data_IF_399019909946
#
_entry.id   IF_399019909946
#
_cell.length_a   1.000
_cell.length_b   1.000
_cell.length_c   1.000
_cell.angle_alpha   90.00
_cell.angle_beta   90.00
_cell.angle_gamma   90.00
#
_symmetry.space_group_name_H-M   'P 1'
#
loop_
_entity.id
_entity.type
_entity.pdbx_description
1 polymer ?
2 non-polymer ?
3 non-polymer ?
4 non-polymer ?
5 non-polymer ?
6 water ?
#
# COMPACT_ATOMS: atom_id res chain seq x y z
N UNK A 9 -22.28 7.64 -12.12
CA UNK A 9 -21.49 8.33 -11.07
C UNK A 9 -22.33 9.42 -10.41
N UNK A 10 -22.23 9.53 -9.09
CA UNK A 10 -22.98 10.53 -8.34
C UNK A 10 -22.03 11.67 -8.01
N UNK A 11 -22.13 12.75 -8.77
CA UNK A 11 -21.28 13.90 -8.57
C UNK A 11 -21.90 14.80 -7.51
N UNK A 12 -21.11 15.24 -6.55
CA UNK A 12 -21.59 16.13 -5.50
C UNK A 12 -21.55 17.57 -6.05
N UNK A 13 -22.53 18.41 -5.67
CA UNK A 13 -22.62 19.81 -6.13
C UNK A 13 -21.33 20.61 -5.97
N UNK A 14 -20.81 21.14 -7.08
CA UNK A 14 -19.57 21.92 -7.06
C UNK A 14 -19.58 23.05 -6.04
N UNK A 15 -18.63 23.03 -5.09
CA UNK A 15 -18.61 24.11 -4.09
C UNK A 15 -18.29 25.43 -4.78
N UNK A 16 -18.96 26.51 -4.33
CA UNK A 16 -18.81 27.87 -4.84
C UNK A 16 -17.38 28.37 -5.04
N UNK A 17 -16.45 27.93 -4.19
CA UNK A 17 -15.06 28.38 -4.30
C UNK A 17 -14.21 27.64 -5.33
N UNK A 18 -14.76 26.59 -5.95
CA UNK A 18 -14.00 25.82 -6.92
C UNK A 18 -14.30 26.25 -8.38
N UNK A 19 -13.28 26.78 -9.08
CA UNK A 19 -13.43 27.24 -10.48
C UNK A 19 -13.82 26.04 -11.35
N UNK A 20 -14.75 26.23 -12.26
CA UNK A 20 -15.18 25.12 -13.10
C UNK A 20 -14.10 24.52 -13.99
N UNK A 21 -13.09 25.31 -14.37
CA UNK A 21 -12.02 24.80 -15.22
C UNK A 21 -11.09 23.85 -14.49
N UNK A 22 -11.19 23.82 -13.17
CA UNK A 22 -10.36 22.92 -12.36
C UNK A 22 -11.06 21.58 -12.07
N UNK A 23 -12.31 21.45 -12.52
CA UNK A 23 -13.04 20.22 -12.30
C UNK A 23 -12.62 19.09 -13.25
N UNK A 24 -12.46 17.90 -12.67
CA UNK A 24 -12.10 16.69 -13.41
C UNK A 24 -12.64 15.55 -12.53
N UNK A 25 -13.78 14.98 -12.92
CA UNK A 25 -14.42 13.95 -12.14
C UNK A 25 -13.82 12.55 -12.14
N UNK A 26 -12.65 12.41 -11.53
CA UNK A 26 -11.93 11.15 -11.39
C UNK A 26 -12.48 10.41 -10.16
N UNK A 27 -12.85 9.14 -10.33
CA UNK A 27 -13.37 8.31 -9.23
C UNK A 27 -12.25 7.39 -8.78
N UNK A 28 -11.63 7.69 -7.64
CA UNK A 28 -10.53 6.90 -7.11
C UNK A 28 -10.90 5.45 -6.78
N UNK A 29 -12.18 5.18 -6.61
CA UNK A 29 -12.63 3.82 -6.32
C UNK A 29 -13.06 3.04 -7.56
N UNK A 30 -13.13 3.72 -8.70
CA UNK A 30 -13.51 3.07 -9.95
C UNK A 30 -13.10 3.93 -11.17
N UNK A 31 -11.79 4.09 -11.39
CA UNK A 31 -11.27 4.88 -12.50
C UNK A 31 -11.83 4.41 -13.85
N UNK A 32 -12.12 5.38 -14.71
CA UNK A 32 -12.68 5.12 -16.04
C UNK A 32 -11.91 4.17 -16.91
N UNK A 33 -10.58 4.29 -16.91
CA UNK A 33 -9.81 3.43 -17.80
C UNK A 33 -9.12 2.30 -17.08
N UNK A 34 -9.85 1.72 -16.14
CA UNK A 34 -9.36 0.63 -15.30
C UNK A 34 -8.96 -0.62 -16.10
N UNK A 35 -9.64 -0.85 -17.21
CA UNK A 35 -9.36 -2.00 -18.06
C UNK A 35 -7.93 -2.03 -18.60
N UNK A 36 -7.32 -0.84 -18.69
CA UNK A 36 -5.96 -0.69 -19.18
C UNK A 36 -4.90 -0.92 -18.10
N UNK A 37 -5.36 -1.15 -16.87
CA UNK A 37 -4.45 -1.33 -15.77
C UNK A 37 -4.76 -0.18 -14.83
N UNK A 38 -4.57 -0.39 -13.54
CA UNK A 38 -4.88 0.65 -12.57
C UNK A 38 -3.92 1.83 -12.61
N UNK A 39 -2.62 1.59 -12.74
CA UNK A 39 -1.68 2.72 -12.81
C UNK A 39 -1.99 3.56 -14.07
N UNK A 40 -2.32 2.90 -15.17
CA UNK A 40 -2.66 3.58 -16.42
C UNK A 40 -3.93 4.41 -16.25
N UNK A 41 -4.90 3.86 -15.53
CA UNK A 41 -6.17 4.53 -15.27
C UNK A 41 -5.93 5.80 -14.48
N UNK A 42 -5.01 5.74 -13.51
CA UNK A 42 -4.70 6.91 -12.69
C UNK A 42 -3.85 7.91 -13.48
N UNK A 43 -3.01 7.41 -14.38
CA UNK A 43 -2.13 8.25 -15.18
C UNK A 43 -2.90 9.22 -16.12
N UNK A 44 -4.20 9.00 -16.32
CA UNK A 44 -5.00 9.90 -17.16
C UNK A 44 -5.03 11.30 -16.53
N UNK A 45 -4.86 11.33 -15.21
CA UNK A 45 -4.83 12.56 -14.45
C UNK A 45 -3.58 13.37 -14.80
N UNK A 46 -2.65 12.75 -15.52
CA UNK A 46 -1.42 13.44 -15.87
C UNK A 46 -1.35 13.78 -17.34
N UNK A 47 -2.48 13.70 -18.02
CA UNK A 47 -2.50 14.05 -19.44
C UNK A 47 -2.50 15.59 -19.57
N UNK A 48 -2.12 16.09 -20.75
CA UNK A 48 -2.03 17.54 -21.01
C UNK A 48 -3.32 18.35 -20.76
N UNK A 49 -4.47 17.71 -20.90
CA UNK A 49 -5.74 18.39 -20.67
C UNK A 49 -6.10 18.57 -19.18
N UNK A 50 -5.31 17.97 -18.28
CA UNK A 50 -5.60 18.06 -16.84
C UNK A 50 -4.65 18.98 -16.07
N UNK A 51 -5.20 19.97 -15.36
CA UNK A 51 -4.38 20.90 -14.56
C UNK A 51 -3.62 20.09 -13.46
N UNK A 52 -2.59 20.69 -12.86
CA UNK A 52 -1.80 20.04 -11.81
C UNK A 52 -2.58 19.77 -10.53
N UNK A 53 -3.61 20.55 -10.27
CA UNK A 53 -4.43 20.38 -9.09
C UNK A 53 -5.87 20.57 -9.52
N UNK A 54 -6.63 19.48 -9.45
CA UNK A 54 -8.02 19.49 -9.87
C UNK A 54 -8.97 19.12 -8.74
N UNK A 55 -10.26 19.30 -9.01
CA UNK A 55 -11.32 18.99 -8.08
C UNK A 55 -12.23 17.97 -8.68
N UNK A 56 -12.41 16.85 -7.99
CA UNK A 56 -13.30 15.85 -8.48
C UNK A 56 -14.55 15.96 -7.64
N UNK A 57 -15.70 15.82 -8.29
CA UNK A 57 -16.98 15.87 -7.61
C UNK A 57 -17.38 14.48 -7.11
N UNK A 58 -16.63 13.47 -7.51
CA UNK A 58 -16.91 12.10 -7.07
C UNK A 58 -16.58 11.92 -5.60
N UNK A 59 -17.09 10.85 -5.01
CA UNK A 59 -16.85 10.48 -3.61
C UNK A 59 -16.95 11.65 -2.62
N UNK A 60 -17.98 12.47 -2.81
CA UNK A 60 -18.22 13.61 -1.94
C UNK A 60 -17.58 14.93 -2.36
N UNK A 61 -16.63 14.88 -3.29
CA UNK A 61 -15.96 16.07 -3.76
C UNK A 61 -14.68 16.34 -3.00
N UNK A 62 -13.57 16.42 -3.74
CA UNK A 62 -12.27 16.67 -3.14
C UNK A 62 -11.23 17.02 -4.17
N UNK A 63 -10.11 17.58 -3.71
CA UNK A 63 -8.99 17.92 -4.59
C UNK A 63 -8.12 16.69 -4.85
N UNK A 64 -7.27 16.79 -5.87
CA UNK A 64 -6.32 15.75 -6.24
C UNK A 64 -5.10 16.43 -6.84
N UNK A 65 -3.94 16.33 -6.17
CA UNK A 65 -2.70 16.88 -6.71
C UNK A 65 -2.26 15.80 -7.69
N UNK A 66 -1.93 16.17 -8.92
CA UNK A 66 -1.56 15.20 -9.96
C UNK A 66 -0.06 15.09 -10.26
N UNK A 67 0.73 15.99 -9.68
CA UNK A 67 2.16 16.03 -9.93
C UNK A 67 3.01 15.71 -8.71
N UNK A 68 4.12 15.02 -8.94
CA UNK A 68 5.03 14.64 -7.87
C UNK A 68 5.45 15.82 -7.00
N UNK A 69 5.72 16.96 -7.65
CA UNK A 69 6.12 18.18 -6.94
C UNK A 69 5.12 18.64 -5.91
N UNK A 70 3.84 18.67 -6.27
CA UNK A 70 2.79 19.10 -5.38
C UNK A 70 2.52 18.07 -4.27
N UNK A 71 2.59 16.80 -4.63
CA UNK A 71 2.35 15.71 -3.68
C UNK A 71 3.41 15.76 -2.56
N UNK A 72 4.67 15.94 -2.95
CA UNK A 72 5.75 16.01 -1.99
C UNK A 72 5.58 17.23 -1.09
N UNK A 73 5.25 18.37 -1.71
CA UNK A 73 5.05 19.61 -0.99
C UNK A 73 3.98 19.52 0.08
N UNK A 74 2.82 19.00 -0.32
CA UNK A 74 1.70 18.85 0.57
C UNK A 74 2.02 17.88 1.71
N UNK A 75 2.72 16.80 1.38
CA UNK A 75 3.09 15.82 2.39
C UNK A 75 4.07 16.40 3.41
N UNK A 76 4.90 17.37 3.00
CA UNK A 76 5.85 18.00 3.91
C UNK A 76 5.21 19.06 4.80
N UNK A 77 4.18 19.71 4.26
CA UNK A 77 3.51 20.80 4.98
C UNK A 77 2.31 20.32 5.79
N UNK A 78 2.58 19.61 6.89
CA UNK A 78 1.50 19.10 7.73
C UNK A 78 0.73 20.24 8.40
N UNK A 79 1.37 21.40 8.49
CA UNK A 79 0.76 22.58 9.10
C UNK A 79 -0.56 22.97 8.38
N UNK A 80 -0.55 22.90 7.05
CA UNK A 80 -1.74 23.20 6.25
C UNK A 80 -2.47 21.93 5.86
N UNK A 81 -1.71 20.86 5.66
CA UNK A 81 -2.27 19.57 5.25
C UNK A 81 -2.20 18.52 6.38
N UNK A 82 -3.28 18.43 7.15
CA UNK A 82 -3.36 17.53 8.28
C UNK A 82 -3.80 16.11 8.00
N UNK A 83 -3.18 15.17 8.73
CA UNK A 83 -3.48 13.74 8.63
C UNK A 83 -4.72 13.37 9.43
N UNK A 84 -5.29 14.31 10.17
CA UNK A 84 -6.47 14.02 10.99
C UNK A 84 -7.61 13.35 10.23
N UNK A 85 -7.75 13.68 8.96
CA UNK A 85 -8.78 13.12 8.08
C UNK A 85 -8.01 12.80 6.79
N UNK A 86 -7.25 11.68 6.78
CA UNK A 86 -6.45 11.27 5.63
C UNK A 86 -7.11 10.39 4.57
N UNK A 87 -8.33 9.94 4.83
CA UNK A 87 -9.04 9.08 3.87
C UNK A 87 -10.23 9.76 3.20
N UNK A 88 -10.46 9.39 1.94
CA UNK A 88 -11.59 9.87 1.15
C UNK A 88 -12.39 8.58 1.07
N UNK A 89 -13.72 8.62 1.22
CA UNK A 89 -14.57 9.79 1.48
C UNK A 89 -14.47 10.33 2.91
N UNK A 90 -15.08 11.49 3.09
CA UNK A 90 -15.13 12.21 4.36
C UNK A 90 -15.40 11.29 5.55
N UNK A 91 -16.46 10.49 5.44
CA UNK A 91 -16.89 9.56 6.49
C UNK A 91 -15.78 8.60 6.91
N UNK A 92 -14.98 8.18 5.94
CA UNK A 92 -13.88 7.27 6.18
C UNK A 92 -12.76 8.01 6.89
N UNK A 93 -12.37 9.16 6.34
CA UNK A 93 -11.30 9.93 6.95
C UNK A 93 -11.56 10.35 8.38
N UNK A 94 -12.82 10.54 8.72
CA UNK A 94 -13.20 10.96 10.07
C UNK A 94 -13.16 9.80 11.06
N UNK A 95 -13.68 8.64 10.64
CA UNK A 95 -13.69 7.46 11.49
C UNK A 95 -12.28 6.90 11.63
N UNK A 96 -11.42 7.23 10.68
CA UNK A 96 -10.05 6.76 10.68
C UNK A 96 -9.32 7.37 11.86
N UNK A 97 -8.87 6.50 12.78
CA UNK A 97 -8.16 6.95 13.96
C UNK A 97 -6.88 6.19 14.26
N UNK A 98 -6.34 5.48 13.27
CA UNK A 98 -5.10 4.74 13.48
C UNK A 98 -3.97 5.63 13.95
N UNK A 99 -3.04 5.04 14.69
CA UNK A 99 -1.87 5.75 15.23
C UNK A 99 -0.69 5.07 14.53
N UNK A 100 0.31 5.84 14.07
CA UNK A 100 0.42 7.31 14.15
C UNK A 100 -0.19 8.08 12.97
N UNK A 101 -0.80 7.39 12.02
CA UNK A 101 -1.33 8.01 10.81
C UNK A 101 -2.41 9.09 10.88
N UNK A 102 -3.20 9.12 11.95
CA UNK A 102 -4.23 10.13 12.09
C UNK A 102 -3.72 11.34 12.90
N UNK A 103 -2.41 11.39 13.16
CA UNK A 103 -1.81 12.47 13.94
C UNK A 103 -0.73 13.21 13.14
N UNK A 104 -0.54 14.49 13.43
CA UNK A 104 0.49 15.28 12.77
C UNK A 104 1.62 15.49 13.74
N UNK A 105 2.80 15.85 13.24
CA UNK A 105 3.92 16.10 14.14
C UNK A 105 3.48 17.31 14.98
N UNK A 106 3.99 17.45 16.22
CA UNK A 106 4.95 16.55 16.88
C UNK A 106 4.32 15.38 17.63
N UNK A 107 3.00 15.34 17.72
CA UNK A 107 2.31 14.26 18.42
C UNK A 107 2.71 12.86 17.97
N UNK A 108 2.63 12.61 16.66
CA UNK A 108 2.96 11.29 16.12
C UNK A 108 4.32 10.70 16.53
N UNK A 109 5.27 11.59 16.80
CA UNK A 109 6.65 11.24 17.14
C UNK A 109 6.88 10.05 18.05
N UNK A 110 6.40 10.14 19.29
CA UNK A 110 6.58 9.07 20.26
C UNK A 110 5.95 7.77 19.79
N UNK A 111 4.78 7.87 19.19
CA UNK A 111 4.08 6.70 18.72
C UNK A 111 4.75 6.04 17.53
N UNK A 112 5.33 6.86 16.66
CA UNK A 112 6.01 6.36 15.48
C UNK A 112 7.22 5.53 15.91
N UNK A 113 7.92 6.00 16.95
CA UNK A 113 9.09 5.32 17.49
C UNK A 113 8.76 3.91 18.00
N UNK A 114 7.62 3.78 18.65
CA UNK A 114 7.19 2.49 19.16
C UNK A 114 6.88 1.54 18.00
N UNK A 115 6.09 2.00 17.03
CA UNK A 115 5.75 1.17 15.87
C UNK A 115 7.02 0.72 15.17
N UNK A 116 8.02 1.60 15.12
CA UNK A 116 9.27 1.26 14.48
C UNK A 116 9.98 0.11 15.21
N UNK A 117 9.83 0.06 16.54
CA UNK A 117 10.46 -0.99 17.33
C UNK A 117 9.92 -2.35 16.92
N UNK A 118 8.68 -2.38 16.44
CA UNK A 118 8.04 -3.61 16.06
C UNK A 118 8.12 -4.02 14.59
N UNK A 119 8.27 -3.05 13.68
CA UNK A 119 8.37 -3.41 12.26
C UNK A 119 9.60 -2.80 11.59
N UNK A 120 10.49 -2.25 12.40
CA UNK A 120 11.70 -1.62 11.87
C UNK A 120 12.74 -2.58 11.31
N UNK A 121 13.84 -2.00 10.82
CA UNK A 121 14.93 -2.76 10.22
C UNK A 121 15.47 -3.92 11.06
N UNK A 122 15.72 -3.70 12.37
CA UNK A 122 16.24 -4.78 13.23
C UNK A 122 15.34 -6.01 13.23
N UNK A 123 14.03 -5.78 13.31
CA UNK A 123 13.05 -6.87 13.32
C UNK A 123 13.10 -7.63 12.01
N UNK A 124 13.26 -6.90 10.91
CA UNK A 124 13.35 -7.51 9.59
C UNK A 124 14.61 -8.36 9.53
N UNK A 125 15.71 -7.84 10.07
CA UNK A 125 16.96 -8.58 10.08
C UNK A 125 16.78 -9.84 10.91
N UNK A 126 16.05 -9.72 12.00
CA UNK A 126 15.76 -10.83 12.89
C UNK A 126 14.90 -11.93 12.26
N UNK A 127 13.91 -11.53 11.45
CA UNK A 127 13.02 -12.49 10.81
C UNK A 127 13.42 -12.90 9.39
N UNK A 128 14.53 -12.39 8.90
CA UNK A 128 14.94 -12.73 7.54
C UNK A 128 14.93 -14.22 7.24
N UNK A 129 15.43 -15.04 8.18
CA UNK A 129 15.46 -16.49 7.95
C UNK A 129 14.10 -17.09 7.77
N UNK A 130 13.11 -16.64 8.53
CA UNK A 130 11.76 -17.15 8.39
C UNK A 130 11.17 -16.68 7.06
N UNK A 131 11.50 -15.46 6.66
CA UNK A 131 11.02 -14.90 5.40
C UNK A 131 11.57 -15.75 4.26
N UNK A 132 12.88 -15.98 4.27
CA UNK A 132 13.53 -16.79 3.26
C UNK A 132 12.93 -18.20 3.23
N UNK A 133 12.72 -18.76 4.42
CA UNK A 133 12.16 -20.11 4.56
C UNK A 133 10.78 -20.25 3.97
N UNK A 134 9.89 -19.32 4.28
CA UNK A 134 8.52 -19.37 3.77
C UNK A 134 8.46 -19.19 2.26
N UNK A 135 9.24 -18.25 1.73
CA UNK A 135 9.28 -18.01 0.29
C UNK A 135 9.65 -19.29 -0.44
N UNK A 136 10.76 -19.89 -0.04
CA UNK A 136 11.24 -21.14 -0.65
C UNK A 136 10.23 -22.26 -0.51
N UNK A 137 9.65 -22.37 0.67
CA UNK A 137 8.65 -23.41 0.94
C UNK A 137 7.42 -23.31 0.04
N UNK A 138 6.80 -22.14 0.02
CA UNK A 138 5.61 -21.91 -0.80
C UNK A 138 5.89 -22.14 -2.28
N UNK A 139 7.01 -21.65 -2.77
CA UNK A 139 7.35 -21.79 -4.18
C UNK A 139 7.66 -23.23 -4.55
N UNK A 140 8.47 -23.91 -3.74
CA UNK A 140 8.83 -25.31 -4.03
C UNK A 140 7.57 -26.18 -4.05
N UNK A 141 6.59 -25.77 -3.26
CA UNK A 141 5.32 -26.46 -3.19
C UNK A 141 4.53 -26.29 -4.50
N UNK A 142 4.58 -25.09 -5.08
CA UNK A 142 3.85 -24.79 -6.32
C UNK A 142 4.59 -25.24 -7.57
N UNK A 143 5.91 -25.16 -7.52
CA UNK A 143 6.77 -25.50 -8.66
C UNK A 143 6.40 -26.70 -9.54
N UNK A 144 6.11 -27.88 -8.96
CA UNK A 144 5.76 -29.03 -9.81
C UNK A 144 4.32 -29.07 -10.33
N UNK A 145 3.47 -28.14 -9.87
CA UNK A 145 2.07 -28.08 -10.30
C UNK A 145 1.91 -27.54 -11.74
N UNK A 146 2.82 -26.65 -12.13
CA UNK A 146 2.77 -26.07 -13.46
C UNK A 146 1.72 -25.00 -13.64
N UNK A 147 1.16 -24.54 -12.54
CA UNK A 147 0.12 -23.52 -12.54
C UNK A 147 -0.15 -23.08 -11.12
N UNK A 148 -0.82 -21.94 -10.95
CA UNK A 148 -1.18 -21.41 -9.65
C UNK A 148 -1.98 -20.13 -9.82
N UNK A 149 -2.79 -19.82 -8.80
CA UNK A 149 -3.58 -18.59 -8.75
C UNK A 149 -2.72 -17.74 -7.82
N UNK A 150 -1.78 -17.01 -8.40
CA UNK A 150 -0.83 -16.21 -7.65
C UNK A 150 -1.32 -15.39 -6.48
N UNK A 151 -2.47 -14.73 -6.64
CA UNK A 151 -3.02 -13.90 -5.57
C UNK A 151 -3.31 -14.70 -4.31
N UNK A 152 -3.96 -15.84 -4.47
CA UNK A 152 -4.28 -16.64 -3.30
C UNK A 152 -3.25 -17.69 -2.92
N UNK A 153 -2.42 -18.09 -3.88
CA UNK A 153 -1.39 -19.12 -3.67
C UNK A 153 -0.06 -18.63 -3.15
N UNK A 154 0.22 -17.33 -3.30
CA UNK A 154 1.48 -16.79 -2.83
C UNK A 154 1.41 -15.34 -2.35
N UNK A 155 0.89 -14.46 -3.21
CA UNK A 155 0.79 -13.04 -2.88
C UNK A 155 0.18 -12.81 -1.50
N UNK A 156 -0.87 -13.55 -1.17
CA UNK A 156 -1.52 -13.43 0.13
C UNK A 156 -0.83 -14.19 1.28
N UNK A 157 -0.65 -15.51 1.15
CA UNK A 157 0.00 -16.27 2.23
C UNK A 157 1.41 -15.85 2.63
N UNK A 158 2.30 -15.60 1.68
CA UNK A 158 3.66 -15.21 2.00
C UNK A 158 3.74 -13.99 2.94
N UNK A 159 3.29 -12.81 2.50
CA UNK A 159 3.40 -11.70 3.44
C UNK A 159 2.53 -11.77 4.69
N UNK A 160 1.31 -12.26 4.55
CA UNK A 160 0.39 -12.36 5.69
C UNK A 160 0.87 -13.34 6.77
N UNK A 161 1.36 -14.52 6.39
CA UNK A 161 1.84 -15.46 7.41
C UNK A 161 3.02 -14.88 8.15
N UNK A 162 3.90 -14.18 7.43
CA UNK A 162 5.05 -13.55 8.07
C UNK A 162 4.53 -12.53 9.07
N UNK A 163 3.48 -11.81 8.71
CA UNK A 163 2.96 -10.81 9.63
C UNK A 163 2.32 -11.45 10.86
N UNK A 164 1.50 -12.47 10.65
CA UNK A 164 0.83 -13.17 11.74
C UNK A 164 1.89 -13.76 12.68
N UNK A 165 3.02 -14.19 12.12
CA UNK A 165 4.13 -14.75 12.89
C UNK A 165 4.71 -13.64 13.74
N UNK A 166 4.94 -12.49 13.13
CA UNK A 166 5.49 -11.31 13.80
C UNK A 166 4.58 -10.80 14.91
N UNK A 167 3.28 -10.88 14.67
CA UNK A 167 2.30 -10.40 15.62
C UNK A 167 1.81 -11.43 16.61
N UNK A 168 2.16 -12.69 16.38
CA UNK A 168 1.73 -13.75 17.27
C UNK A 168 0.24 -14.02 17.21
N UNK A 169 -0.34 -13.99 16.01
CA UNK A 169 -1.77 -14.24 15.81
C UNK A 169 -1.92 -15.51 14.98
N UNK A 170 -2.92 -16.36 15.32
CA UNK A 170 -3.09 -17.59 14.54
C UNK A 170 -3.46 -17.41 13.08
N UNK A 171 -2.84 -18.21 12.23
CA UNK A 171 -3.08 -18.17 10.81
C UNK A 171 -4.55 -18.45 10.50
N UNK A 172 -5.25 -19.05 11.44
CA UNK A 172 -6.66 -19.36 11.27
C UNK A 172 -7.50 -18.08 11.21
N UNK A 173 -7.00 -16.98 11.77
CA UNK A 173 -7.73 -15.70 11.76
C UNK A 173 -7.51 -14.87 10.52
N UNK A 174 -6.66 -15.33 9.60
CA UNK A 174 -6.37 -14.58 8.38
C UNK A 174 -7.59 -14.23 7.52
N UNK A 175 -8.40 -15.22 7.12
CA UNK A 175 -9.58 -14.94 6.29
C UNK A 175 -10.47 -13.84 6.85
N UNK A 176 -10.79 -13.95 8.13
CA UNK A 176 -11.64 -12.98 8.81
C UNK A 176 -11.00 -11.59 8.79
N UNK A 177 -9.71 -11.53 9.11
CA UNK A 177 -9.01 -10.26 9.17
C UNK A 177 -8.81 -9.59 7.81
N UNK A 178 -8.46 -10.37 6.81
CA UNK A 178 -8.21 -9.88 5.46
C UNK A 178 -9.50 -9.27 4.87
N UNK A 179 -10.63 -9.92 5.11
CA UNK A 179 -11.91 -9.41 4.63
C UNK A 179 -12.16 -8.02 5.17
N UNK A 180 -11.86 -7.82 6.46
CA UNK A 180 -12.06 -6.51 7.11
C UNK A 180 -11.10 -5.43 6.68
N UNK A 181 -9.81 -5.75 6.53
CA UNK A 181 -8.83 -4.75 6.11
C UNK A 181 -9.18 -4.30 4.69
N UNK A 182 -9.56 -5.25 3.85
CA UNK A 182 -9.91 -4.93 2.48
C UNK A 182 -11.14 -4.03 2.40
N UNK A 183 -12.01 -4.10 3.40
CA UNK A 183 -13.21 -3.27 3.41
C UNK A 183 -12.86 -1.80 3.65
N UNK A 184 -11.71 -1.57 4.27
CA UNK A 184 -11.25 -0.21 4.58
C UNK A 184 -10.51 0.47 3.42
N UNK A 185 -9.82 -0.33 2.61
CA UNK A 185 -9.06 0.18 1.48
C UNK A 185 -9.82 0.11 0.15
N UNK A 186 -10.58 -0.97 -0.05
CA UNK A 186 -11.36 -1.15 -1.27
C UNK A 186 -12.79 -1.58 -0.95
N UNK A 187 -13.58 -0.66 -0.36
CA UNK A 187 -14.98 -0.86 0.04
C UNK A 187 -15.83 -1.54 -1.02
N UNK A 188 -16.59 -2.57 -0.64
CA UNK A 188 -17.44 -3.25 -1.61
C UNK A 188 -18.90 -2.89 -1.37
N UNK A 189 -19.12 -2.00 -0.41
CA UNK A 189 -20.47 -1.56 -0.09
C UNK A 189 -21.17 -2.33 1.01
N UNK A 190 -20.57 -3.43 1.46
CA UNK A 190 -21.17 -4.26 2.50
C UNK A 190 -21.17 -3.58 3.87
N UNK A 191 -20.17 -2.74 4.11
CA UNK A 191 -20.08 -2.04 5.39
C UNK A 191 -19.32 -0.72 5.29
N UNK A 192 -19.59 0.19 6.23
CA UNK A 192 -18.93 1.48 6.27
C UNK A 192 -17.52 1.29 6.81
N UNK A 193 -16.68 2.32 6.66
CA UNK A 193 -15.31 2.25 7.16
C UNK A 193 -15.35 2.00 8.68
N UNK A 194 -16.16 2.79 9.38
CA UNK A 194 -16.30 2.69 10.82
C UNK A 194 -16.64 1.27 11.28
N UNK A 195 -17.58 0.63 10.59
CA UNK A 195 -17.97 -0.73 10.95
C UNK A 195 -16.85 -1.75 10.74
N UNK A 196 -16.11 -1.63 9.64
CA UNK A 196 -15.00 -2.54 9.38
C UNK A 196 -13.93 -2.29 10.45
N UNK A 197 -13.75 -1.02 10.80
CA UNK A 197 -12.77 -0.61 11.78
C UNK A 197 -13.16 -1.12 13.17
N UNK A 198 -14.43 -0.97 13.54
CA UNK A 198 -14.89 -1.43 14.84
C UNK A 198 -14.72 -2.93 14.97
N UNK A 199 -15.14 -3.67 13.94
CA UNK A 199 -15.00 -5.13 13.96
C UNK A 199 -13.54 -5.54 14.13
N UNK A 200 -12.64 -4.81 13.49
CA UNK A 200 -11.22 -5.09 13.59
C UNK A 200 -10.76 -4.83 15.01
N UNK A 201 -11.33 -3.78 15.61
CA UNK A 201 -10.99 -3.44 16.98
C UNK A 201 -11.53 -4.49 17.96
N UNK A 202 -12.72 -5.00 17.69
CA UNK A 202 -13.32 -6.03 18.55
C UNK A 202 -12.40 -7.24 18.63
N UNK A 203 -11.73 -7.55 17.52
CA UNK A 203 -10.81 -8.65 17.46
C UNK A 203 -9.59 -8.39 18.35
N UNK A 204 -9.03 -7.19 18.21
CA UNK A 204 -7.83 -6.79 18.94
C UNK A 204 -7.96 -6.54 20.45
N UNK A 205 -9.05 -5.93 20.87
CA UNK A 205 -9.25 -5.58 22.27
C UNK A 205 -8.95 -6.67 23.31
N UNK A 206 -9.59 -7.84 23.22
CA UNK A 206 -9.32 -8.90 24.18
C UNK A 206 -7.88 -9.40 24.11
N UNK A 207 -7.33 -9.41 22.90
CA UNK A 207 -5.96 -9.85 22.66
C UNK A 207 -4.98 -8.90 23.34
N UNK A 208 -5.24 -7.61 23.22
CA UNK A 208 -4.38 -6.59 23.83
C UNK A 208 -4.49 -6.70 25.33
N UNK A 209 -5.74 -6.81 25.82
CA UNK A 209 -6.02 -6.93 27.25
C UNK A 209 -5.14 -8.06 27.79
N UNK A 210 -5.32 -9.22 27.17
CA UNK A 210 -4.63 -10.45 27.52
C UNK A 210 -3.10 -10.32 27.47
N UNK A 211 -2.60 -9.63 26.45
CA UNK A 211 -1.16 -9.46 26.33
C UNK A 211 -0.59 -8.36 27.20
N UNK A 212 -1.46 -7.58 27.84
CA UNK A 212 -1.01 -6.55 28.77
C UNK A 212 -0.85 -7.29 30.12
N UNK A 213 -1.75 -8.24 30.37
CA UNK A 213 -1.72 -9.05 31.60
C UNK A 213 -0.46 -9.90 31.57
N UNK A 214 -0.36 -10.76 30.56
CA UNK A 214 0.77 -11.66 30.38
C UNK A 214 1.53 -11.31 29.09
N UNK A 215 2.46 -10.34 29.18
CA UNK A 215 3.28 -9.87 28.07
C UNK A 215 4.08 -10.95 27.33
N UNK A 216 4.26 -10.73 26.04
CA UNK A 216 5.03 -11.66 25.22
C UNK A 216 6.12 -10.89 24.52
N UNK A 217 6.63 -11.48 23.44
CA UNK A 217 7.70 -10.89 22.65
C UNK A 217 7.19 -10.49 21.26
N UNK A 218 5.96 -10.88 20.95
CA UNK A 218 5.34 -10.58 19.67
C UNK A 218 5.09 -9.09 19.57
N UNK A 219 4.79 -8.64 18.35
CA UNK A 219 4.53 -7.23 18.08
C UNK A 219 3.39 -6.66 18.90
N UNK A 220 2.31 -7.40 19.03
CA UNK A 220 1.19 -6.90 19.80
C UNK A 220 1.53 -6.67 21.27
N UNK A 221 2.32 -7.56 21.86
CA UNK A 221 2.73 -7.41 23.26
C UNK A 221 3.64 -6.20 23.41
N UNK A 222 4.61 -6.06 22.52
CA UNK A 222 5.57 -4.96 22.58
C UNK A 222 4.85 -3.61 22.53
N UNK A 223 3.92 -3.47 21.59
CA UNK A 223 3.14 -2.25 21.45
C UNK A 223 2.27 -2.00 22.67
N UNK A 224 1.44 -2.98 23.04
CA UNK A 224 0.53 -2.87 24.17
C UNK A 224 1.20 -2.52 25.50
N UNK A 225 2.45 -2.92 25.66
CA UNK A 225 3.18 -2.65 26.89
C UNK A 225 4.26 -1.59 26.69
N UNK A 226 4.17 -0.83 25.61
CA UNK A 226 5.17 0.19 25.33
C UNK A 226 5.03 1.50 26.09
N UNK A 227 6.03 2.37 25.92
CA UNK A 227 6.07 3.68 26.58
C UNK A 227 6.02 4.81 25.55
N UNK A 228 5.13 5.77 25.80
CA UNK A 228 4.98 6.94 24.93
C UNK A 228 4.76 8.12 25.88
N UNK A 229 5.50 9.20 25.66
CA UNK A 229 5.40 10.42 26.49
C UNK A 229 5.79 10.12 27.94
N UNK A 230 6.80 9.27 28.13
CA UNK A 230 7.25 8.91 29.46
C UNK A 230 6.29 8.09 30.30
N UNK A 231 5.13 7.75 29.73
CA UNK A 231 4.13 6.97 30.45
C UNK A 231 3.66 5.74 29.66
N UNK A 232 2.96 4.82 30.34
CA UNK A 232 2.46 3.60 29.68
C UNK A 232 1.44 3.92 28.60
N UNK A 233 1.51 3.18 27.49
CA UNK A 233 0.55 3.40 26.41
C UNK A 233 -0.81 2.92 26.93
N UNK A 234 -1.88 3.55 26.49
CA UNK A 234 -3.21 3.14 26.92
C UNK A 234 -3.65 1.98 26.05
N UNK A 235 -4.68 1.28 26.49
CA UNK A 235 -5.21 0.16 25.74
C UNK A 235 -5.77 0.67 24.40
N UNK A 236 -6.45 1.81 24.45
CA UNK A 236 -7.05 2.43 23.27
C UNK A 236 -5.98 2.77 22.25
N UNK A 237 -4.92 3.45 22.67
CA UNK A 237 -3.82 3.81 21.79
C UNK A 237 -3.17 2.56 21.21
N UNK A 238 -3.11 1.51 22.01
CA UNK A 238 -2.52 0.26 21.58
C UNK A 238 -3.39 -0.34 20.48
N UNK A 239 -4.69 -0.28 20.68
CA UNK A 239 -5.66 -0.82 19.73
C UNK A 239 -5.56 -0.10 18.39
N UNK A 240 -5.42 1.21 18.47
CA UNK A 240 -5.31 2.05 17.29
C UNK A 240 -4.01 1.84 16.51
N UNK A 241 -2.90 1.59 17.20
CA UNK A 241 -1.64 1.36 16.52
C UNK A 241 -1.65 -0.05 15.90
N UNK A 242 -2.21 -1.00 16.62
CA UNK A 242 -2.29 -2.37 16.12
C UNK A 242 -3.24 -2.50 14.94
N UNK A 243 -4.30 -1.69 14.93
CA UNK A 243 -5.23 -1.72 13.81
C UNK A 243 -4.47 -1.39 12.54
N UNK A 244 -3.59 -0.39 12.62
CA UNK A 244 -2.79 0.03 11.47
C UNK A 244 -1.80 -1.07 11.05
N UNK A 245 -1.15 -1.70 12.02
CA UNK A 245 -0.19 -2.76 11.71
C UNK A 245 -0.85 -3.89 10.93
N UNK A 246 -2.08 -4.21 11.32
CA UNK A 246 -2.86 -5.25 10.65
C UNK A 246 -3.11 -4.87 9.19
N UNK A 247 -3.58 -3.64 8.96
CA UNK A 247 -3.86 -3.18 7.59
C UNK A 247 -2.61 -3.23 6.73
N UNK A 248 -1.51 -2.69 7.26
CA UNK A 248 -0.26 -2.68 6.54
C UNK A 248 0.26 -4.10 6.29
N UNK A 249 0.07 -4.98 7.27
CA UNK A 249 0.54 -6.34 7.10
C UNK A 249 -0.27 -7.18 6.12
N UNK A 250 -1.58 -6.95 6.08
CA UNK A 250 -2.45 -7.73 5.21
C UNK A 250 -2.85 -7.15 3.85
N UNK A 251 -2.63 -5.86 3.62
CA UNK A 251 -3.09 -5.27 2.36
C UNK A 251 -2.15 -4.31 1.62
N UNK A 252 -0.84 -4.53 1.67
CA UNK A 252 0.07 -3.65 0.95
C UNK A 252 0.95 -4.52 0.06
N UNK A 253 1.93 -5.21 0.66
CA UNK A 253 2.82 -6.09 -0.07
C UNK A 253 2.02 -7.13 -0.83
N UNK A 254 0.93 -7.59 -0.23
CA UNK A 254 0.06 -8.58 -0.84
C UNK A 254 -0.33 -8.19 -2.27
N UNK A 255 -0.79 -6.95 -2.43
CA UNK A 255 -1.22 -6.45 -3.73
C UNK A 255 -0.04 -6.14 -4.63
N UNK A 256 0.98 -5.50 -4.07
CA UNK A 256 2.15 -5.16 -4.84
C UNK A 256 2.80 -6.38 -5.50
N UNK A 257 2.89 -7.49 -4.76
CA UNK A 257 3.50 -8.70 -5.31
C UNK A 257 2.82 -9.16 -6.59
N UNK A 258 1.51 -9.04 -6.64
CA UNK A 258 0.76 -9.44 -7.82
C UNK A 258 1.00 -8.55 -9.06
N UNK A 259 1.15 -7.23 -8.86
CA UNK A 259 1.43 -6.32 -9.99
C UNK A 259 2.78 -6.69 -10.57
N UNK A 260 3.75 -6.93 -9.69
CA UNK A 260 5.10 -7.28 -10.11
C UNK A 260 5.16 -8.61 -10.84
N UNK A 261 4.51 -9.64 -10.30
CA UNK A 261 4.54 -10.96 -10.91
C UNK A 261 3.75 -10.95 -12.23
N UNK A 262 2.73 -10.09 -12.32
CA UNK A 262 1.95 -9.97 -13.54
C UNK A 262 2.87 -9.44 -14.62
N UNK A 263 3.63 -8.41 -14.27
CA UNK A 263 4.58 -7.83 -15.21
C UNK A 263 5.62 -8.87 -15.61
N UNK A 264 6.26 -9.51 -14.63
CA UNK A 264 7.29 -10.50 -14.94
C UNK A 264 6.80 -11.64 -15.81
N UNK A 265 5.55 -12.04 -15.64
CA UNK A 265 4.95 -13.10 -16.42
C UNK A 265 4.88 -12.74 -17.90
N UNK A 266 4.94 -11.45 -18.20
CA UNK A 266 4.86 -10.96 -19.56
C UNK A 266 6.20 -10.42 -20.07
N UNK A 267 7.22 -10.52 -19.25
CA UNK A 267 8.51 -9.98 -19.65
C UNK A 267 9.70 -10.91 -19.48
N UNK A 268 9.86 -11.86 -20.41
CA UNK A 268 10.94 -12.86 -20.42
C UNK A 268 12.36 -12.28 -20.29
N UNK A 269 12.67 -11.19 -20.99
CA UNK A 269 14.01 -10.59 -20.87
C UNK A 269 14.25 -9.92 -19.52
N UNK A 270 13.18 -9.45 -18.88
CA UNK A 270 13.34 -8.81 -17.59
C UNK A 270 13.61 -9.91 -16.57
N UNK A 271 12.93 -11.04 -16.74
CA UNK A 271 13.10 -12.19 -15.87
C UNK A 271 14.55 -12.67 -16.00
N UNK A 272 14.93 -12.99 -17.22
CA UNK A 272 16.26 -13.48 -17.51
C UNK A 272 17.37 -12.54 -17.05
N UNK A 273 17.05 -11.26 -16.99
CA UNK A 273 18.00 -10.25 -16.58
C UNK A 273 18.33 -10.40 -15.09
N UNK A 274 17.31 -10.65 -14.29
CA UNK A 274 17.52 -10.80 -12.86
C UNK A 274 18.12 -12.17 -12.52
N UNK A 275 17.83 -13.15 -13.37
CA UNK A 275 18.35 -14.50 -13.23
C UNK A 275 19.88 -14.49 -13.39
N UNK A 276 20.37 -13.80 -14.42
CA UNK A 276 21.81 -13.72 -14.66
C UNK A 276 22.55 -12.75 -13.73
N UNK A 277 21.88 -11.65 -13.35
CA UNK A 277 22.50 -10.65 -12.50
C UNK A 277 21.67 -10.39 -11.26
N UNK A 278 21.61 -11.36 -10.34
CA UNK A 278 20.81 -11.18 -9.10
C UNK A 278 21.18 -9.95 -8.27
N UNK A 279 22.33 -9.35 -8.53
CA UNK A 279 22.71 -8.17 -7.78
C UNK A 279 21.86 -6.97 -8.21
N UNK A 280 21.17 -7.11 -9.33
CA UNK A 280 20.30 -6.07 -9.87
C UNK A 280 18.92 -6.11 -9.24
N UNK A 281 18.60 -7.23 -8.60
CA UNK A 281 17.29 -7.40 -7.98
C UNK A 281 16.88 -6.27 -7.03
N UNK A 282 17.80 -5.71 -6.25
CA UNK A 282 17.32 -4.61 -5.39
C UNK A 282 16.87 -3.40 -6.23
N UNK A 283 17.59 -3.10 -7.30
CA UNK A 283 17.21 -1.98 -8.18
C UNK A 283 15.90 -2.28 -8.89
N UNK A 284 15.75 -3.53 -9.35
CA UNK A 284 14.54 -3.96 -10.02
C UNK A 284 13.35 -3.82 -9.07
N UNK A 285 13.60 -4.12 -7.81
CA UNK A 285 12.57 -4.00 -6.78
C UNK A 285 12.14 -2.53 -6.68
N UNK A 286 13.11 -1.63 -6.68
CA UNK A 286 12.82 -0.20 -6.59
C UNK A 286 12.03 0.28 -7.82
N UNK A 287 12.46 -0.13 -9.01
CA UNK A 287 11.79 0.25 -10.24
C UNK A 287 10.37 -0.29 -10.31
N UNK A 288 10.16 -1.51 -9.83
CA UNK A 288 8.83 -2.10 -9.84
C UNK A 288 7.96 -1.35 -8.85
N UNK A 289 8.56 -0.93 -7.73
CA UNK A 289 7.85 -0.16 -6.71
C UNK A 289 7.38 1.18 -7.29
N UNK A 290 8.17 1.75 -8.19
CA UNK A 290 7.81 3.01 -8.85
C UNK A 290 6.71 2.75 -9.88
N UNK A 291 7.00 1.89 -10.85
CA UNK A 291 6.05 1.57 -11.91
C UNK A 291 4.72 1.01 -11.43
N UNK A 292 4.76 0.18 -10.40
CA UNK A 292 3.53 -0.41 -9.89
C UNK A 292 3.11 0.11 -8.53
N UNK A 293 3.38 1.39 -8.29
CA UNK A 293 3.01 2.05 -7.05
C UNK A 293 1.48 1.82 -6.93
N UNK A 294 0.96 1.79 -5.70
CA UNK A 294 -0.43 1.44 -5.52
C UNK A 294 -1.21 2.09 -4.39
N UNK A 295 -0.60 3.05 -3.68
CA UNK A 295 -1.30 3.68 -2.56
C UNK A 295 -1.74 5.10 -2.88
N UNK A 296 -2.91 5.46 -2.37
CA UNK A 296 -3.45 6.80 -2.55
C UNK A 296 -4.30 7.31 -1.38
N UNK A 297 -3.69 8.03 -0.45
CA UNK A 297 -4.47 8.62 0.62
C UNK A 297 -4.21 10.13 0.56
N UNK A 298 -4.57 10.90 1.58
CA UNK A 298 -4.33 12.33 1.50
C UNK A 298 -4.41 13.04 2.82
N UNK A 299 -4.81 14.31 2.78
CA UNK A 299 -4.90 15.15 3.96
C UNK A 299 -6.15 16.03 3.96
N UNK A 300 -6.24 16.87 4.98
CA UNK A 300 -7.36 17.80 5.12
C UNK A 300 -6.81 19.19 5.44
N UNK A 301 -7.42 20.21 4.84
CA UNK A 301 -6.98 21.59 5.03
C UNK A 301 -7.33 22.09 6.41
N UNK A 302 -6.31 22.54 7.13
CA UNK A 302 -6.49 23.06 8.48
C UNK A 302 -7.06 24.50 8.50
N UNK A 303 -6.92 25.20 7.37
CA UNK A 303 -7.41 26.57 7.21
C UNK A 303 -7.47 26.92 5.72
N UNK A 304 -7.95 28.13 5.40
CA UNK A 304 -8.01 28.61 4.02
C UNK A 304 -6.58 28.82 3.57
N UNK A 305 -6.23 28.30 2.39
CA UNK A 305 -4.86 28.38 1.93
C UNK A 305 -4.74 28.37 0.41
N UNK A 306 -3.95 29.28 -0.15
CA UNK A 306 -3.74 29.31 -1.59
C UNK A 306 -2.50 28.48 -1.88
N UNK A 307 -2.70 27.42 -2.65
CA UNK A 307 -1.61 26.51 -2.96
C UNK A 307 -1.46 26.49 -4.49
N UNK A 308 -0.32 26.96 -4.97
CA UNK A 308 -0.05 26.99 -6.41
C UNK A 308 -1.15 27.69 -7.21
N UNK A 309 -1.59 28.84 -6.71
CA UNK A 309 -2.63 29.60 -7.37
C UNK A 309 -4.05 29.11 -7.17
N UNK A 310 -4.21 28.04 -6.39
CA UNK A 310 -5.54 27.51 -6.16
C UNK A 310 -5.97 27.80 -4.73
N UNK A 311 -7.19 28.28 -4.59
CA UNK A 311 -7.73 28.59 -3.27
C UNK A 311 -8.33 27.35 -2.62
N UNK A 312 -7.69 26.85 -1.58
CA UNK A 312 -8.19 25.68 -0.86
C UNK A 312 -8.86 26.21 0.40
N UNK A 313 -10.01 25.65 0.73
CA UNK A 313 -10.73 26.09 1.93
C UNK A 313 -10.55 25.13 3.09
N UNK A 314 -10.64 25.67 4.29
CA UNK A 314 -10.51 24.90 5.51
C UNK A 314 -11.57 23.80 5.44
N UNK A 315 -11.18 22.57 5.73
CA UNK A 315 -12.14 21.48 5.68
C UNK A 315 -12.11 20.74 4.35
N UNK A 316 -11.48 21.34 3.34
CA UNK A 316 -11.37 20.69 2.02
C UNK A 316 -10.45 19.49 2.14
N UNK A 317 -10.82 18.40 1.49
CA UNK A 317 -9.99 17.21 1.50
C UNK A 317 -9.17 17.23 0.23
N UNK A 318 -7.94 16.74 0.30
CA UNK A 318 -7.11 16.68 -0.86
C UNK A 318 -6.41 15.32 -0.97
N UNK A 319 -6.67 14.63 -2.08
CA UNK A 319 -6.05 13.33 -2.34
C UNK A 319 -4.66 13.64 -2.86
N UNK A 320 -3.66 13.00 -2.28
CA UNK A 320 -2.28 13.20 -2.68
C UNK A 320 -1.79 11.80 -3.03
N UNK A 321 -2.18 11.28 -4.21
CA UNK A 321 -1.78 9.93 -4.65
C UNK A 321 -0.29 9.62 -4.65
N UNK A 322 0.17 8.83 -3.68
CA UNK A 322 1.58 8.44 -3.59
C UNK A 322 1.97 7.76 -4.90
N UNK A 323 0.99 7.08 -5.50
CA UNK A 323 1.14 6.36 -6.77
C UNK A 323 1.59 7.24 -7.94
N UNK A 324 1.08 8.46 -8.00
CA UNK A 324 1.38 9.36 -9.11
C UNK A 324 2.76 9.99 -9.22
N UNK A 325 3.45 10.23 -8.10
CA UNK A 325 4.75 10.88 -8.17
C UNK A 325 5.76 10.27 -9.14
N UNK A 326 5.95 8.96 -9.03
CA UNK A 326 6.91 8.27 -9.89
C UNK A 326 6.46 8.02 -11.32
N UNK A 327 5.16 8.15 -11.58
CA UNK A 327 4.60 7.97 -12.91
C UNK A 327 4.62 9.31 -13.65
N UNK A 328 4.84 10.39 -12.89
CA UNK A 328 4.92 11.74 -13.42
C UNK A 328 6.15 11.83 -14.34
N UNK A 329 5.90 12.11 -15.63
CA UNK A 329 6.99 12.21 -16.59
C UNK A 329 8.01 13.29 -16.25
N UNK A 330 7.62 14.24 -15.41
CA UNK A 330 8.54 15.31 -15.01
C UNK A 330 9.57 14.76 -14.01
N UNK A 331 9.25 13.61 -13.42
CA UNK A 331 10.11 12.95 -12.44
C UNK A 331 10.89 11.79 -13.03
N UNK A 332 10.29 11.09 -13.98
CA UNK A 332 10.92 9.94 -14.64
C UNK A 332 10.54 9.91 -16.11
N UNK A 333 11.55 9.93 -16.98
CA UNK A 333 11.31 9.87 -18.42
C UNK A 333 10.72 8.52 -18.77
N UNK A 334 9.80 8.50 -19.74
CA UNK A 334 9.10 7.27 -20.16
C UNK A 334 8.65 6.56 -18.88
N UNK A 335 7.82 7.23 -18.07
CA UNK A 335 7.33 6.67 -16.80
C UNK A 335 6.67 5.31 -16.85
N UNK A 336 6.01 4.97 -17.95
CA UNK A 336 5.34 3.67 -18.00
C UNK A 336 6.25 2.51 -18.43
N UNK A 337 7.51 2.81 -18.73
CA UNK A 337 8.45 1.78 -19.15
C UNK A 337 9.24 1.26 -17.94
N UNK A 338 9.34 -0.05 -17.80
CA UNK A 338 10.09 -0.64 -16.70
C UNK A 338 11.54 -0.79 -17.11
N UNK A 339 12.42 -0.02 -16.50
CA UNK A 339 13.85 -0.10 -16.81
C UNK A 339 14.63 -0.29 -15.52
N UNK A 340 15.12 -1.52 -15.29
CA UNK A 340 15.88 -1.85 -14.07
C UNK A 340 17.19 -1.06 -13.93
N UNK A 341 17.66 -0.47 -15.04
CA UNK A 341 18.90 0.30 -15.05
C UNK A 341 18.72 1.81 -14.89
N UNK A 342 17.48 2.25 -14.72
CA UNK A 342 17.14 3.67 -14.55
C UNK A 342 18.15 4.27 -13.55
N UNK A 343 18.89 5.31 -13.95
CA UNK A 343 19.89 5.88 -13.05
C UNK A 343 19.30 6.48 -11.78
N UNK A 344 18.03 6.84 -11.83
CA UNK A 344 17.34 7.42 -10.67
C UNK A 344 15.87 7.06 -10.73
N UNK A 345 15.46 6.23 -9.78
CA UNK A 345 14.09 5.80 -9.65
C UNK A 345 13.42 6.73 -8.62
N UNK A 346 12.77 7.77 -9.10
CA UNK A 346 12.09 8.74 -8.25
C UNK A 346 10.67 8.28 -7.99
N UNK A 347 10.24 8.28 -6.73
CA UNK A 347 8.89 7.85 -6.37
C UNK A 347 8.58 8.19 -4.92
N UNK A 348 7.30 8.09 -4.56
CA UNK A 348 6.86 8.31 -3.19
C UNK A 348 5.94 7.14 -2.86
N UNK A 349 6.31 5.95 -3.34
CA UNK A 349 5.52 4.74 -3.14
C UNK A 349 5.31 4.40 -1.66
N UNK A 350 6.31 4.67 -0.84
CA UNK A 350 6.20 4.42 0.59
C UNK A 350 5.80 5.70 1.32
N UNK A 351 5.33 6.69 0.56
CA UNK A 351 4.90 7.94 1.16
C UNK A 351 5.97 9.00 1.16
N UNK A 352 5.72 10.08 1.89
CA UNK A 352 6.63 11.22 1.98
C UNK A 352 6.31 12.04 3.22
N UNK A 353 7.32 12.67 3.80
CA UNK A 353 7.10 13.49 4.99
C UNK A 353 7.28 12.69 6.26
N UNK A 354 6.71 13.20 7.35
CA UNK A 354 6.82 12.54 8.66
C UNK A 354 6.19 11.14 8.77
N UNK A 355 5.26 10.82 7.87
CA UNK A 355 4.60 9.53 7.92
C UNK A 355 5.15 8.50 6.95
N UNK A 356 6.38 8.72 6.50
CA UNK A 356 7.02 7.79 5.58
C UNK A 356 6.92 6.36 6.13
N UNK A 357 6.49 5.43 5.29
CA UNK A 357 6.29 4.03 5.66
C UNK A 357 7.35 3.39 6.58
N UNK A 358 6.91 2.91 7.73
CA UNK A 358 7.82 2.25 8.66
C UNK A 358 8.07 0.81 8.21
N UNK A 359 7.07 0.19 7.59
CA UNK A 359 7.20 -1.19 7.13
C UNK A 359 7.88 -1.34 5.78
N UNK A 360 8.45 -0.26 5.27
CA UNK A 360 9.11 -0.30 3.97
C UNK A 360 10.29 -1.27 3.90
N UNK A 361 11.02 -1.45 5.00
CA UNK A 361 12.16 -2.37 5.02
C UNK A 361 11.69 -3.80 4.95
N UNK A 362 10.59 -4.08 5.64
CA UNK A 362 10.00 -5.42 5.63
C UNK A 362 9.46 -5.68 4.23
N UNK A 363 8.85 -4.66 3.62
CA UNK A 363 8.29 -4.78 2.27
C UNK A 363 9.36 -5.10 1.22
N UNK A 364 10.46 -4.34 1.23
CA UNK A 364 11.54 -4.58 0.28
C UNK A 364 12.15 -5.97 0.45
N UNK A 365 12.31 -6.41 1.69
CA UNK A 365 12.87 -7.73 1.97
C UNK A 365 11.99 -8.80 1.35
N UNK A 366 10.67 -8.70 1.58
CA UNK A 366 9.72 -9.65 1.04
C UNK A 366 9.70 -9.64 -0.49
N UNK A 367 9.85 -8.45 -1.08
CA UNK A 367 9.86 -8.32 -2.53
C UNK A 367 11.12 -8.95 -3.14
N UNK A 368 12.28 -8.55 -2.63
CA UNK A 368 13.56 -9.05 -3.11
C UNK A 368 13.68 -10.58 -2.93
N UNK A 369 13.20 -11.10 -1.81
CA UNK A 369 13.24 -12.53 -1.54
C UNK A 369 12.34 -13.24 -2.54
N UNK A 370 11.17 -12.69 -2.78
CA UNK A 370 10.24 -13.26 -3.75
C UNK A 370 10.85 -13.31 -5.16
N UNK A 371 11.40 -12.18 -5.60
CA UNK A 371 11.99 -12.12 -6.91
C UNK A 371 13.08 -13.17 -7.10
N UNK A 372 14.01 -13.24 -6.17
CA UNK A 372 15.10 -14.19 -6.30
C UNK A 372 14.65 -15.65 -6.23
N UNK A 373 13.89 -15.98 -5.20
CA UNK A 373 13.43 -17.34 -5.00
C UNK A 373 12.46 -17.87 -6.04
N UNK A 374 11.65 -16.98 -6.62
CA UNK A 374 10.71 -17.42 -7.63
C UNK A 374 11.43 -17.66 -8.92
N UNK A 375 12.23 -16.68 -9.35
CA UNK A 375 12.95 -16.80 -10.60
C UNK A 375 13.95 -17.95 -10.56
N UNK A 376 14.44 -18.29 -9.38
CA UNK A 376 15.37 -19.42 -9.26
C UNK A 376 14.65 -20.72 -9.63
N UNK A 377 13.57 -21.03 -8.93
CA UNK A 377 12.81 -22.25 -9.17
C UNK A 377 11.92 -22.24 -10.41
N UNK A 378 11.26 -21.11 -10.65
CA UNK A 378 10.37 -20.98 -11.80
C UNK A 378 10.83 -19.81 -12.69
N UNK A 379 11.92 -20.01 -13.44
CA UNK A 379 12.48 -18.98 -14.34
C UNK A 379 11.60 -18.64 -15.53
N UNK A 380 10.73 -19.57 -15.92
CA UNK A 380 9.89 -19.41 -17.08
C UNK A 380 8.41 -19.65 -16.78
N UNK A 381 7.60 -18.62 -16.93
CA UNK A 381 6.17 -18.70 -16.71
C UNK A 381 5.44 -17.63 -17.52
N UNK A 382 4.12 -17.74 -17.57
CA UNK A 382 3.29 -16.80 -18.30
C UNK A 382 1.88 -16.78 -17.74
N UNK A 383 1.09 -15.80 -18.16
CA UNK A 383 -0.29 -15.70 -17.72
C UNK A 383 -1.05 -16.78 -18.45
N UNK A 384 -1.95 -17.44 -17.75
CA UNK A 384 -2.75 -18.51 -18.34
C UNK A 384 -3.39 -18.00 -19.64
N UNK A 385 -3.32 -18.81 -20.71
CA UNK A 385 -3.92 -18.38 -21.97
C UNK A 385 -5.41 -18.10 -21.75
N UNK A 386 -5.88 -16.97 -22.26
CA UNK A 386 -7.27 -16.61 -22.10
C UNK A 386 -7.43 -15.58 -21.01
N UNK A 387 -6.90 -15.90 -19.82
CA UNK A 387 -6.98 -15.04 -18.65
C UNK A 387 -6.97 -13.54 -18.96
N UNK A 388 -7.95 -12.85 -18.40
CA UNK A 388 -8.10 -11.42 -18.55
C UNK A 388 -7.85 -10.88 -17.15
N UNK A 389 -6.69 -10.27 -16.95
CA UNK A 389 -6.34 -9.75 -15.63
C UNK A 389 -7.07 -8.44 -15.37
N UNK A 390 -7.73 -8.35 -14.23
CA UNK A 390 -8.46 -7.17 -13.82
C UNK A 390 -7.88 -6.59 -12.57
N UNK A 391 -7.77 -5.27 -12.54
CA UNK A 391 -7.25 -4.57 -11.38
C UNK A 391 -8.41 -3.94 -10.64
N UNK A 392 -8.16 -3.51 -9.41
CA UNK A 392 -9.18 -2.86 -8.59
C UNK A 392 -8.50 -1.64 -7.99
N UNK A 393 -9.27 -0.60 -7.74
CA UNK A 393 -8.74 0.66 -7.22
C UNK A 393 -9.34 1.11 -5.89
N UNK A 394 -8.55 1.83 -5.10
CA UNK A 394 -9.01 2.34 -3.82
C UNK A 394 -7.85 3.00 -3.10
N UNK A 395 -7.88 2.99 -1.77
CA UNK A 395 -6.78 3.57 -1.00
C UNK A 395 -5.54 2.77 -1.35
N UNK A 396 -5.73 1.46 -1.57
CA UNK A 396 -4.65 0.59 -2.00
C UNK A 396 -5.24 -0.20 -3.16
N UNK A 397 -4.55 -0.17 -4.30
CA UNK A 397 -5.04 -0.89 -5.47
C UNK A 397 -4.51 -2.32 -5.49
N UNK A 398 -5.12 -3.19 -6.29
CA UNK A 398 -4.67 -4.56 -6.35
C UNK A 398 -5.03 -5.28 -7.64
N UNK A 399 -4.81 -6.59 -7.64
CA UNK A 399 -5.10 -7.44 -8.78
C UNK A 399 -6.14 -8.42 -8.31
N UNK A 400 -7.21 -8.56 -9.08
CA UNK A 400 -8.29 -9.47 -8.73
C UNK A 400 -7.82 -10.94 -8.69
N UNK A 401 -7.22 -11.40 -9.79
CA UNK A 401 -6.72 -12.77 -9.87
C UNK A 401 -5.55 -12.78 -10.83
N UNK A 402 -4.62 -13.70 -10.61
CA UNK A 402 -3.46 -13.81 -11.46
C UNK A 402 -3.11 -15.27 -11.74
N UNK A 403 -3.81 -15.88 -12.71
CA UNK A 403 -3.59 -17.28 -13.10
C UNK A 403 -2.29 -17.36 -13.89
N UNK A 404 -1.32 -18.10 -13.34
CA UNK A 404 -0.03 -18.29 -13.99
C UNK A 404 0.10 -19.74 -14.42
N UNK A 405 0.87 -20.00 -15.46
CA UNK A 405 1.07 -21.35 -15.95
C UNK A 405 2.53 -21.49 -16.31
N UNK A 406 3.07 -22.70 -16.25
CA UNK A 406 4.46 -22.97 -16.60
C UNK A 406 4.69 -24.47 -16.85
N UNK A 407 5.79 -24.78 -17.51
CA UNK A 407 6.12 -26.17 -17.78
C UNK A 407 7.04 -26.65 -16.66
N UNK A 408 6.59 -27.61 -15.84
CA UNK A 408 7.39 -28.12 -14.73
C UNK A 408 8.77 -28.56 -15.18
N UNK A 409 8.86 -29.05 -16.40
CA UNK A 409 10.14 -29.48 -16.99
C UNK A 409 11.18 -28.36 -17.04
N UNK A 410 10.75 -27.11 -16.98
CA UNK A 410 11.68 -25.97 -17.03
C UNK A 410 12.06 -25.49 -15.64
N UNK A 411 11.30 -25.93 -14.64
CA UNK A 411 11.55 -25.52 -13.27
C UNK A 411 12.69 -26.33 -12.68
N UNK A 412 13.18 -25.91 -11.52
CA UNK A 412 14.24 -26.64 -10.84
C UNK A 412 14.18 -26.45 -9.34
N UNK A 413 14.27 -27.56 -8.60
CA UNK A 413 14.26 -27.50 -7.16
C UNK A 413 15.67 -27.12 -6.74
N UNK A 414 15.79 -26.64 -5.52
CA UNK A 414 17.07 -26.23 -4.96
C UNK A 414 17.40 -27.13 -3.78
X LIG B 1 -10.10 11.04 11.90
X LIG C 1 2.79 4.38 6.32
X LIG C 1 2.89 2.54 1.85
X LIG C 1 3.87 -1.84 3.65
X LIG C 1 3.13 -0.13 8.08
X LIG C 1 2.73 4.26 4.95
X LIG C 1 2.44 5.39 4.05
X LIG C 1 2.47 4.83 2.78
X LIG C 1 2.77 3.41 2.92
X LIG C 1 2.21 5.58 1.48
X LIG C 1 2.18 6.84 4.45
X LIG C 1 0.72 7.20 4.51
X LIG C 1 0.49 8.66 4.91
X LIG C 1 1.43 9.48 4.84
X LIG C 1 -0.65 9.00 5.32
X LIG C 1 3.19 1.21 1.92
X LIG C 1 3.45 0.34 0.77
X LIG C 1 3.81 -0.91 1.27
X LIG C 1 3.72 -0.77 2.73
X LIG C 1 3.39 0.76 -0.69
X LIG C 1 4.22 -2.07 0.60
X LIG C 1 4.57 -2.31 -0.69
X LIG C 1 3.77 -1.76 5.02
X LIG C 1 4.00 -2.87 5.95
X LIG C 1 3.65 -2.44 7.18
X LIG C 1 3.25 -1.03 7.03
X LIG C 1 4.64 -4.21 5.60
X LIG C 1 3.76 -3.22 8.33
X LIG C 1 2.68 -3.75 8.97
X LIG C 1 3.24 1.27 7.98
X LIG C 1 3.12 2.19 9.11
X LIG C 1 2.97 3.44 8.62
X LIG C 1 3.06 3.33 7.18
X LIG C 1 3.22 1.86 10.61
X LIG C 1 2.65 4.67 9.43
X LIG C 1 3.88 5.53 9.78
X LIG C 1 3.49 6.84 10.47
X LIG C 1 4.36 7.51 11.03
X LIG C 1 2.29 7.19 10.44
X LIG C 1 2.95 3.08 4.25
X LIG C 1 3.41 0.52 3.12
X LIG C 1 3.40 -0.61 5.70
X LIG C 1 3.28 2.00 6.78
X LIG C 1 3.48 1.26 4.97
X LIG C 1 1.93 2.59 1.33
X LIG C 1 4.64 -2.54 3.31
X LIG C 1 2.20 -0.41 8.57
X LIG C 1 2.61 5.37 6.74
X LIG D 1 -2.49 2.01 4.81
X LIG D 1 -2.69 3.02 5.93
X LIG D 1 -3.76 3.17 6.51
X LIG D 1 -1.46 3.83 6.20
X LIG D 1 -0.56 3.14 5.16
X LIG D 1 -0.32 1.67 5.69
X LIG D 1 -1.63 0.88 5.37
X LIG D 1 -1.51 2.87 4.02
X LIG D 1 -2.17 4.18 3.50
X LIG D 1 -0.84 2.06 2.91
X LIG D 1 -3.80 1.70 4.07
X LIG E 1 21.00 -4.63 7.61
X LIG E 1 19.97 -3.77 8.04
X LIG E 1 20.85 -5.01 6.12
X LIG E 1 20.02 -4.07 5.42
X LIG E 1 20.27 -6.42 6.01
X LIG E 1 21.10 -7.38 6.65
X LIG E 1 20.06 -3.61 8.97
X LIG E 1 19.96 -4.33 4.50
X LIG E 1 21.13 -7.21 7.60
X LIG F 1 13.07 -25.42 0.00
X LIG F 1 12.94 -26.46 -0.96
X LIG F 1 14.37 -24.65 -0.19
X LIG F 1 15.03 -25.05 -1.39
X LIG F 1 15.27 -24.86 1.03
X LIG F 1 16.50 -24.19 0.86
X LIG F 1 13.68 -27.06 -0.87
X LIG F 1 15.24 -25.99 -1.34
X LIG F 1 17.07 -24.36 1.62
X LIG G 1 11.94 -7.20 -23.11
X LIG G 1 12.72 -6.18 -22.51
X LIG G 1 10.82 -7.71 -22.20
X LIG G 1 11.37 -8.19 -20.96
X LIG G 1 10.09 -8.85 -22.89
X LIG G 1 10.97 -9.94 -23.11
X LIG G 1 13.16 -6.53 -21.72
X LIG G 1 11.91 -8.96 -21.11
X LIG G 1 11.68 -9.68 -23.70
#
# INVERSE_FOLDING_TARGET
TTETIQSNANLAPLPPHVPEHLVFDFDMYNPSNLSAGVQEAWAVLQESNVPDLVWTRCNGGHWIATRGQLIREAYEDYRHFSSECPFIPREAGEAYDFIPTSMDPPEQRQFRALANQVVGMPVVDKLENRIQELACSLIESLRPQGQCNFTEDYAEPFPIRIFMLLAGLPEEDIPHLKYLTDQMTRPDGSMTFAEAKEALYDYLIPIIEQRRQKPGTDAISIVANGQVNGRPITSDEAKRMCGLLLVGGLDTVVNFLSFSMEFLAKSPEHRQELIERPERIPAACEELLRRFSLVADGRILTSDYEFHGVQLKKGDQILLPQMLSGLDERENACPMHVDFSRQKVSHTTFGHGSHLCLGQHLARREIIVTLKEWLTRIPDFSIAPGAQIQHKSGIVSGVQALPLVWDPATTKAV
K K
HEM CHA CHB CHC CHD C1A C2A C3A C4A CMA CAA CBA CGA O1A O2A C1B C2B C3B C4B CMB CAB CBB C1C C2C C3C C4C CMC CAC CBC C1D C2D C3D C4D CMD CAD CBD CGD O1D O2D NA NB NC ND FE HHB HHC HHD HHA
CAM C1 C2 O C3 C4 C5 C6 C7 C8 C9 C10
GOL C1 O1 C2 O2 C3 O3 HO1 HO2 HO3
GOL C1 O1 C2 O2 C3 O3 HO1 HO2 HO3
GOL C1 O1 C2 O2 C3 O3 HO1 HO2 HO3
#
